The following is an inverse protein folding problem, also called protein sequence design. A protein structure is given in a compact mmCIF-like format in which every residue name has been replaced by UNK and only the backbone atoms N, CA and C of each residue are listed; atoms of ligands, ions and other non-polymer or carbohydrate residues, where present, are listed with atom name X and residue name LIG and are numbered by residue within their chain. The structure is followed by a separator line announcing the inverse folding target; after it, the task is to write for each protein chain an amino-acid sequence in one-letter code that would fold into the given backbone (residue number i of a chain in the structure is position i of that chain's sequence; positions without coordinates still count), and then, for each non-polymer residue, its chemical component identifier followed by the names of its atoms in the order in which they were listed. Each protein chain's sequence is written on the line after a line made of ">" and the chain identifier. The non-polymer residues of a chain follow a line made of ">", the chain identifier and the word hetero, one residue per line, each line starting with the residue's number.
data_IF_509402123886
#
_entry.id   IF_509402123886
#
_cell.length_a   1.000
_cell.length_b   1.000
_cell.length_c   1.000
_cell.angle_alpha   90.00
_cell.angle_beta   90.00
_cell.angle_gamma   90.00
#
_symmetry.space_group_name_H-M   'P 1'
#
loop_
_entity.id
_entity.type
_entity.pdbx_description
1 polymer ?
#
# COMPACT_ATOMS: atom_id res chain seq x y z
N UNK A 1 4.30 -4.08 17.87
CA UNK A 1 4.47 -3.04 16.65
C UNK A 1 3.78 -4.71 15.56
N UNK A 2 2.63 -4.16 14.92
CA UNK A 2 2.29 -5.19 13.83
C UNK A 2 2.73 -5.18 12.86
N UNK A 3 3.20 -6.21 11.96
CA UNK A 3 3.87 -6.43 10.81
C UNK A 3 2.78 -5.32 9.83
N UNK A 4 3.86 -4.45 8.82
CA UNK A 4 3.13 -3.77 7.92
C UNK A 4 2.71 -5.29 6.81
N UNK A 5 3.77 -6.52 6.78
CA UNK A 5 3.32 -7.00 5.81
C UNK A 5 1.81 -7.88 6.07
N UNK A 6 1.25 -8.10 7.44
CA UNK A 6 0.18 -8.64 7.25
C UNK A 6 -1.22 -8.11 6.49
N UNK A 7 -0.53 -6.91 6.35
CA UNK A 7 -2.13 -6.01 5.57
C UNK A 7 -1.89 -6.22 4.31
N UNK A 8 -0.73 -6.54 3.74
CA UNK A 8 -0.12 -6.87 2.23
C UNK A 8 -1.31 -8.07 1.72
N UNK A 9 -1.22 -9.32 2.24
CA UNK A 9 -1.96 -10.32 1.62
C UNK A 9 -3.63 -9.45 1.82
N UNK A 10 -3.89 -8.67 2.94
CA UNK A 10 -5.68 -8.40 2.72
C UNK A 10 -5.98 -7.33 1.70
N UNK A 11 -4.23 -6.79 1.37
CA UNK A 11 -4.66 -5.50 0.29
C UNK A 11 -4.86 -6.08 -1.58
N UNK A 12 -3.70 -7.17 -1.34
CA UNK A 12 -3.41 -7.87 -2.86
C UNK A 12 -4.46 -8.57 -3.03
N UNK A 13 -5.60 -9.26 -1.71
CA UNK A 13 -6.68 -10.03 -2.37
C UNK A 13 -7.53 -9.13 -2.76
N UNK A 14 -8.29 -7.92 -2.13
CA UNK A 14 -8.95 -6.65 -2.63
C UNK A 14 -8.57 -6.07 -3.59
N UNK A 15 -7.37 -5.45 -4.09
CA UNK A 15 -7.27 -5.65 -5.51
C UNK A 15 -7.09 -6.38 -6.39
N UNK A 16 -6.85 -7.53 -6.43
CA UNK A 16 -7.30 -8.85 -6.81
C UNK A 16 -8.57 -9.03 -7.14
N UNK A 17 -9.85 -9.07 -6.34
CA UNK A 17 -11.06 -8.79 -6.33
C UNK A 17 -11.67 -7.73 -7.55
N UNK A 18 -10.90 -6.89 -6.86
CA UNK A 18 -11.09 -5.16 -8.16
C UNK A 18 -10.30 -5.67 -9.54
N UNK A 19 -10.02 -6.31 -9.64
CA UNK A 19 -8.77 -6.54 -10.74
C UNK A 19 -8.00 -5.23 -11.08
N UNK A 20 -7.10 -4.71 -10.30
CA UNK A 20 -6.72 -3.66 -9.98
C UNK A 20 -5.37 -3.49 -9.47
N UNK A 21 -4.72 -4.59 -9.38
CA UNK A 21 -3.51 -5.32 -9.14
C UNK A 21 -2.49 -4.61 -10.37
N UNK A 22 -2.79 -4.83 -10.97
CA UNK A 22 -1.99 -4.14 -12.39
C UNK A 22 -1.88 -3.05 -12.25
N UNK A 23 -2.99 -1.96 -12.49
CA UNK A 23 -3.05 -0.80 -12.05
C UNK A 23 -2.47 -0.04 -10.76
N UNK A 24 -2.88 -1.20 -9.97
CA UNK A 24 -1.82 -0.46 -8.27
C UNK A 24 -0.24 -0.76 -8.92
N UNK A 25 0.07 -1.77 -9.44
CA UNK A 25 1.74 -2.01 -9.84
C UNK A 25 1.85 -1.06 -10.66
N UNK A 26 1.46 -1.07 -11.72
CA UNK A 26 1.86 0.48 -12.50
C UNK A 26 1.67 1.63 -11.86
N UNK A 27 0.92 2.35 -11.15
CA UNK A 27 0.90 3.41 -10.28
C UNK A 27 2.32 3.11 -9.18
N UNK A 28 2.66 2.41 -8.32
CA UNK A 28 3.88 1.91 -7.50
C UNK A 28 5.24 2.14 -7.84
N UNK A 29 5.01 1.43 -9.88
CA UNK A 29 6.59 1.57 -10.78
C UNK A 29 6.30 2.61 -11.41
N UNK A 30 5.76 2.81 -12.08
CA UNK A 30 5.31 4.37 -12.44
C UNK A 30 5.70 5.77 -11.97
N UNK A 31 5.16 5.87 -10.59
CA UNK A 31 4.61 7.45 -9.98
C UNK A 31 5.35 7.58 -8.77
N UNK A 32 6.72 7.88 -8.92
CA UNK A 32 7.42 8.29 -7.90
C UNK A 32 6.58 9.33 -6.91
N UNK A 33 5.85 10.07 -7.89
CA UNK A 33 6.02 11.87 -7.28
C UNK A 33 4.21 11.36 -6.74
N UNK A 34 3.18 10.51 -7.12
CA UNK A 34 2.00 10.29 -6.52
C UNK A 34 2.22 9.55 -5.25
N UNK A 35 2.97 8.35 -5.13
CA UNK A 35 3.27 7.99 -3.98
C UNK A 35 3.79 9.27 -2.51
N UNK A 36 4.76 10.50 -2.96
CA UNK A 36 4.92 10.73 -2.42
C UNK A 36 4.15 11.71 -1.78
N UNK A 37 2.84 12.03 -2.90
CA UNK A 37 1.47 12.88 -2.46
C UNK A 37 0.40 11.87 -1.81
N UNK A 38 0.57 10.28 -1.98
CA UNK A 38 -0.20 9.54 -1.37
C UNK A 38 0.49 9.41 0.37
N UNK A 39 1.72 9.14 0.35
CA UNK A 39 2.20 9.60 1.66
C UNK A 39 1.77 10.72 2.13
N UNK A 40 1.64 11.65 2.21
CA UNK A 40 1.69 12.88 2.58
C UNK A 40 -0.06 13.58 2.97
N UNK A 41 -0.94 12.74 2.13
CA UNK A 41 -2.42 12.53 2.18
C UNK A 41 -2.81 11.83 3.26
N UNK A 42 -1.94 10.47 3.02
CA UNK A 42 -2.34 9.45 4.33
C UNK A 42 -1.70 11.26 6.16
N UNK A 43 -0.74 11.09 5.80
CA UNK A 43 -0.16 11.67 7.17
C UNK A 43 -0.95 12.76 7.48
N UNK A 44 -1.30 13.52 6.62
CA UNK A 44 -2.75 15.10 6.93
C UNK A 44 -3.66 13.73 7.17
N UNK A 45 -4.03 12.78 7.35
CA UNK A 45 -5.64 12.14 7.52
C UNK A 45 -5.77 11.48 8.94
N UNK A 46 -4.37 11.08 9.05
CA UNK A 46 -3.91 10.62 10.78
C UNK A 46 -4.53 11.03 11.72
N UNK A 47 -5.17 12.82 11.72
CA UNK A 47 -5.10 12.99 12.82
C UNK A 47 -7.09 13.36 13.36
N UNK A 48 -7.83 12.66 11.94
CA UNK A 48 -8.92 12.39 11.55
C UNK A 48 -9.36 11.56 11.85
N UNK A 49 -8.52 10.13 11.53
CA UNK A 49 -9.21 8.74 11.64
C UNK A 49 -8.54 8.28 12.87
N UNK A 50 -8.62 8.77 13.69
CA UNK A 50 -8.36 8.43 15.38
C UNK A 50 -7.80 7.25 15.22
N UNK A 51 -7.20 6.86 17.08
CA UNK A 51 -6.15 5.44 17.01
C UNK A 51 -6.94 4.39 17.17
N UNK A 52 -8.11 3.98 16.01
CA UNK A 52 -8.44 2.96 15.62
C UNK A 52 -7.67 2.04 15.07
N UNK A 53 -7.90 0.71 14.81
CA UNK A 53 -6.88 -0.03 13.93
C UNK A 53 -7.01 -0.06 12.46
N UNK A 54 -8.53 1.04 11.99
CA UNK A 54 -7.43 1.39 10.49
C UNK A 54 -6.33 2.44 10.89
N UNK A 55 -5.60 3.25 11.97
CA UNK A 55 -4.67 3.73 12.02
C UNK A 55 -3.05 3.13 11.91
N UNK A 56 -3.21 2.09 12.03
CA UNK A 56 -2.29 1.06 12.23
C UNK A 56 -2.18 0.43 10.71
N UNK A 57 -3.44 0.04 9.85
CA UNK A 57 -3.50 0.01 8.63
C UNK A 57 -3.23 1.30 7.42
N UNK A 58 -3.13 2.22 7.82
CA UNK A 58 -3.25 4.03 7.29
C UNK A 58 -1.90 3.77 7.65
N UNK A 59 -1.00 3.54 9.12
CA UNK A 59 0.32 4.05 8.99
C UNK A 59 1.38 2.92 8.20
N UNK A 60 0.64 1.74 8.22
CA UNK A 60 1.38 1.11 7.08
C UNK A 60 1.27 0.86 5.95
N UNK A 61 0.11 1.64 5.14
CA UNK A 61 0.39 1.99 4.18
C UNK A 61 1.27 3.67 3.65
N UNK A 62 1.41 4.28 4.53
CA UNK A 62 1.82 5.09 4.50
C UNK A 62 3.77 4.59 4.60
N UNK A 63 4.08 3.92 5.39
CA UNK A 63 5.24 3.26 5.16
C UNK A 63 5.78 2.59 4.21
N UNK A 64 4.87 2.09 3.30
CA UNK A 64 5.00 1.08 1.58
C UNK A 64 5.12 2.19 0.88
N UNK A 65 4.13 3.35 0.82
CA UNK A 65 4.34 4.92 -0.21
C UNK A 65 5.85 5.05 -0.03
N UNK A 66 5.84 5.61 1.20
CA UNK A 66 7.31 6.11 1.44
C UNK A 66 8.73 5.05 1.10
N UNK A 67 8.44 4.17 1.09
CA UNK A 67 9.73 3.65 1.42
C UNK A 67 9.45 3.00 0.00
N UNK A 68 10.46 2.87 -0.83
CA UNK A 68 10.74 2.88 -2.68
C UNK A 68 10.70 1.15 -2.51
N UNK A 69 11.52 0.70 -1.78
CA UNK A 69 11.69 -0.22 -1.46
C UNK A 69 11.34 -1.70 -1.28
N UNK A 70 10.31 -0.95 0.40
CA UNK A 70 8.77 -1.69 0.65
C UNK A 70 7.69 -2.33 -0.30
N UNK A 71 7.66 -0.85 -1.29
CA UNK A 71 6.67 -0.94 -2.34
C UNK A 71 7.55 -1.62 -3.46
N UNK A 72 8.03 -1.76 -4.16
CA UNK A 72 8.79 -3.26 -5.07
C UNK A 72 8.79 -4.33 -4.51
N UNK A 73 8.84 -4.47 -3.18
CA UNK A 73 8.72 -5.99 -2.85
C UNK A 73 6.90 -6.14 -2.70
N UNK A 74 6.08 -5.04 -2.62
CA UNK A 74 4.47 -5.32 -2.93
C UNK A 74 4.56 -5.18 -4.21
N UNK A 75 4.88 -5.20 -5.36
CA UNK A 75 4.74 -4.74 -6.85
C UNK A 75 5.31 -6.44 -6.90
N UNK A 76 5.95 -6.60 -7.03
CA UNK A 76 6.78 -8.33 -6.87
C UNK A 76 6.14 -9.62 -6.60
N UNK A 77 5.33 -8.90 -4.99
CA UNK A 77 4.81 -9.64 -4.51
C UNK A 77 2.92 -10.20 -4.78
N UNK A 78 2.58 -8.99 -5.51
CA UNK A 78 1.26 -8.70 -6.35
C UNK A 78 1.39 -9.37 -7.33
N UNK A 79 2.64 -9.29 -8.25
CA UNK A 79 2.72 -10.04 -9.37
C UNK A 79 2.79 -11.47 -9.05
N UNK A 80 3.57 -11.68 -8.58
CA UNK A 80 3.73 -13.20 -7.83
C UNK A 80 2.17 -13.93 -7.72
N UNK A 81 1.45 -13.11 -6.77
CA UNK A 81 0.09 -13.88 -6.67
C UNK A 81 -0.57 -13.56 -7.99
N UNK A 82 -0.66 -12.44 -8.66
CA UNK A 82 -0.96 -12.91 -10.15
C UNK A 82 -1.09 -14.16 -11.08
N UNK A 83 0.21 -13.99 -10.85
CA UNK A 83 0.57 -15.44 -11.98
C UNK A 83 -0.27 -16.96 -11.12
N UNK A 84 -0.93 -17.62 -11.70
CA UNK A 84 -1.40 -18.51 -11.21
C UNK A 84 -0.83 -19.81 -11.66
#
# INVERSE_FOLDING_TARGET
>A
MRDPRSYWSQWAERLEVLGVSDLAAAFLDGAGFLRLLAAQLVHASTPFIGSSAASDQWQALASLLEDKNAAQQFVSFLREEDQP
#
